data_IF_855896760397
#
_entry.id   IF_855896760397
#
_cell.length_a   1.000
_cell.length_b   1.000
_cell.length_c   1.000
_cell.angle_alpha   90.00
_cell.angle_beta   90.00
_cell.angle_gamma   90.00
#
_symmetry.space_group_name_H-M   'P 1'
#
loop_
_entity.id
_entity.type
_entity.pdbx_description
1 polymer ?
#
# COMPACT_ATOMS: atom_id res chain seq x y z
N UNK A 1 -16.13 -9.53 -17.61
CA UNK A 1 -15.43 -11.33 -17.91
C UNK A 1 -15.09 -11.55 -16.60
N UNK A 2 -15.35 -12.97 -16.41
CA UNK A 2 -15.26 -13.05 -14.77
C UNK A 2 -13.33 -13.44 -14.38
N UNK A 3 -12.54 -12.11 -14.14
CA UNK A 3 -11.31 -13.07 -13.82
C UNK A 3 -11.26 -13.51 -12.50
N UNK A 4 -10.54 -14.79 -12.69
CA UNK A 4 -10.03 -15.71 -11.26
C UNK A 4 -8.71 -15.69 -11.13
N UNK A 5 -8.60 -15.54 -9.58
CA UNK A 5 -7.20 -15.73 -9.12
C UNK A 5 -6.31 -16.78 -9.76
N UNK A 6 -4.87 -17.01 -10.13
CA UNK A 6 -4.34 -18.03 -10.44
C UNK A 6 -4.36 -18.96 -9.60
N UNK A 7 -4.83 -18.80 -8.41
CA UNK A 7 -4.66 -20.13 -7.35
C UNK A 7 -6.29 -20.78 -7.41
N UNK A 8 -7.41 -19.88 -7.93
CA UNK A 8 -8.69 -20.80 -8.29
C UNK A 8 -9.14 -21.27 -9.66
N UNK A 9 -8.16 -20.72 -10.81
CA UNK A 9 -7.94 -21.10 -11.90
C UNK A 9 -7.53 -22.57 -11.81
N UNK A 10 -6.25 -22.86 -11.45
CA UNK A 10 -5.80 -23.72 -11.25
C UNK A 10 -6.17 -25.09 -10.36
N UNK A 11 -6.87 -24.58 -9.04
CA UNK A 11 -7.68 -25.17 -8.20
C UNK A 11 -8.86 -25.74 -9.34
N UNK A 12 -9.56 -25.05 -9.62
CA UNK A 12 -10.48 -25.68 -10.99
C UNK A 12 -10.21 -26.48 -11.87
N UNK A 13 -9.10 -26.12 -12.64
CA UNK A 13 -8.85 -27.29 -13.51
C UNK A 13 -8.17 -28.23 -13.08
N UNK A 14 -7.43 -28.53 -12.18
CA UNK A 14 -7.36 -30.00 -10.86
C UNK A 14 -8.80 -30.59 -10.88
N UNK A 15 -9.53 -30.07 -10.70
CA UNK A 15 -10.84 -30.33 -10.14
C UNK A 15 -11.58 -31.34 -11.72
N UNK A 16 -11.36 -30.53 -12.71
CA UNK A 16 -12.13 -30.75 -13.97
C UNK A 16 -11.23 -31.69 -14.57
N UNK A 17 -9.81 -31.82 -15.13
CA UNK A 17 -9.16 -33.33 -14.75
C UNK A 17 -9.07 -34.21 -14.12
N UNK A 18 -9.53 -33.99 -12.90
CA UNK A 18 -10.30 -35.06 -11.46
C UNK A 18 -11.35 -35.92 -11.97
N UNK A 19 -12.53 -34.78 -12.37
CA UNK A 19 -14.16 -35.60 -12.74
C UNK A 19 -13.79 -36.08 -13.88
N UNK A 20 -13.33 -35.71 -14.65
CA UNK A 20 -13.09 -36.76 -16.37
C UNK A 20 -12.35 -37.82 -16.43
N UNK A 21 -11.48 -37.92 -15.31
CA UNK A 21 -10.76 -39.53 -15.48
C UNK A 21 -11.67 -40.26 -14.46
N UNK A 22 -12.13 -39.72 -13.57
CA UNK A 22 -13.29 -40.43 -12.86
C UNK A 22 -14.28 -40.93 -13.49
N UNK A 23 -14.59 -40.20 -14.35
CA UNK A 23 -16.03 -40.53 -15.55
C UNK A 23 -15.39 -41.42 -16.43
N UNK A 24 -14.12 -41.18 -17.11
CA UNK A 24 -13.77 -42.18 -18.32
C UNK A 24 -13.23 -43.85 -17.34
N UNK A 25 -12.97 -44.03 -15.45
CA UNK A 25 -12.50 -45.14 -15.82
C UNK A 25 -14.39 -45.64 -14.74
N UNK A 26 -15.21 -45.05 -15.33
CA UNK A 26 -16.73 -45.50 -14.97
C UNK A 26 -17.24 -45.30 -13.48
N UNK A 27 -16.41 -44.37 -13.29
CA UNK A 27 -17.08 -43.77 -11.72
C UNK A 27 -18.56 -42.86 -11.83
N UNK A 28 -19.35 -42.95 -10.31
CA UNK A 28 -20.05 -42.44 -10.40
C UNK A 28 -19.65 -40.57 -10.17
N UNK A 29 -20.09 -39.83 -11.05
CA UNK A 29 -19.72 -38.53 -11.39
C UNK A 29 -20.38 -37.01 -10.09
N UNK A 30 -21.01 -38.17 -9.12
CA UNK A 30 -21.32 -37.14 -8.09
C UNK A 30 -20.49 -36.62 -7.03
N UNK A 31 -20.20 -35.71 -7.22
CA UNK A 31 -19.74 -34.71 -6.41
C UNK A 31 -19.69 -33.52 -5.04
N UNK A 32 -18.91 -33.71 -3.99
CA UNK A 32 -19.76 -32.12 -2.94
C UNK A 32 -19.19 -31.23 -3.70
N UNK A 33 -19.90 -30.27 -3.38
CA UNK A 33 -20.29 -28.80 -3.83
C UNK A 33 -18.90 -28.17 -3.95
N UNK A 34 -17.50 -28.55 -3.02
CA UNK A 34 -16.92 -28.01 -2.42
C UNK A 34 -15.33 -28.60 -3.48
N UNK A 35 -15.98 -29.72 -3.98
CA UNK A 35 -14.66 -30.46 -5.20
C UNK A 35 -15.97 -30.12 -6.75
N UNK A 36 -16.93 -29.70 -7.06
CA UNK A 36 -17.78 -29.38 -7.90
C UNK A 36 -16.99 -28.23 -8.92
N UNK A 37 -16.02 -28.32 -9.86
CA UNK A 37 -15.53 -27.53 -10.58
C UNK A 37 -16.47 -26.80 -11.42
N UNK A 38 -17.42 -26.69 -11.47
CA UNK A 38 -18.36 -25.75 -12.51
C UNK A 38 -19.22 -24.88 -10.91
N UNK A 39 -19.16 -25.17 -10.03
CA UNK A 39 -19.86 -24.26 -8.61
C UNK A 39 -18.52 -23.28 -8.23
N UNK A 40 -19.03 -21.96 -8.25
CA UNK A 40 -18.32 -20.75 -7.64
C UNK A 40 -19.23 -20.44 -6.63
N UNK A 41 -18.87 -19.93 -5.50
CA UNK A 41 -19.37 -19.44 -4.37
C UNK A 41 -19.48 -17.73 -4.92
N UNK A 42 -20.59 -17.36 -4.36
CA UNK A 42 -20.50 -15.53 -4.62
C UNK A 42 -19.57 -14.66 -4.09
N UNK A 43 -18.46 -14.58 -4.91
CA UNK A 43 -17.39 -13.50 -4.02
C UNK A 43 -17.61 -11.78 -4.59
N UNK A 44 -16.57 -10.87 -4.05
CA UNK A 44 -16.93 -9.54 -4.48
C UNK A 44 -16.16 -9.63 -5.83
N UNK A 45 -16.69 -8.37 -6.75
CA UNK A 45 -16.15 -8.60 -7.98
C UNK A 45 -15.53 -7.23 -7.86
N UNK A 46 -13.75 -7.01 -8.38
CA UNK A 46 -12.94 -5.69 -8.79
C UNK A 46 -13.80 -5.30 -10.15
N UNK A 47 -14.08 -4.34 -10.14
CA UNK A 47 -15.34 -3.17 -11.23
C UNK A 47 -14.24 -2.23 -12.13
N UNK A 48 -13.14 -1.76 -10.95
CA UNK A 48 -12.08 -0.50 -11.41
C UNK A 48 -11.72 0.18 -10.38
N UNK A 49 -11.03 0.58 -10.66
CA UNK A 49 -9.73 1.41 -9.84
C UNK A 49 -9.75 3.26 -10.27
N UNK A 50 -9.93 4.20 -9.07
CA UNK A 50 -9.67 5.35 -8.92
C UNK A 50 -8.08 5.63 -9.04
N UNK A 51 -7.28 6.78 -9.71
CA UNK A 51 -5.78 7.45 -9.36
C UNK A 51 -5.65 8.32 -9.16
N UNK A 52 -5.69 8.81 -8.33
CA UNK A 52 -5.54 9.96 -7.15
C UNK A 52 -4.21 10.80 -6.79
N UNK A 53 -3.87 11.73 -7.92
CA UNK A 53 -2.65 12.24 -7.62
C UNK A 53 -2.08 12.85 -6.15
N UNK A 54 -1.24 12.25 -5.53
CA UNK A 54 -0.97 12.74 -4.10
C UNK A 54 -0.24 14.50 -4.11
N UNK A 55 -0.01 14.73 -5.17
CA UNK A 55 1.35 15.35 -5.68
C UNK A 55 0.89 17.11 -4.63
N UNK A 56 -0.52 17.32 -4.67
CA UNK A 56 -0.88 18.41 -4.08
C UNK A 56 -0.81 18.55 -2.51
N UNK A 57 -0.75 17.03 -2.09
CA UNK A 57 -0.89 16.95 -0.07
C UNK A 57 0.78 17.35 -0.11
N UNK A 58 1.84 16.76 -0.73
CA UNK A 58 3.15 17.12 -1.09
C UNK A 58 3.75 18.67 -0.61
N UNK A 59 2.82 19.23 -1.06
CA UNK A 59 2.88 20.94 -0.94
C UNK A 59 1.97 21.34 0.71
N UNK A 60 1.18 20.81 1.12
CA UNK A 60 0.09 21.02 2.36
C UNK A 60 -1.06 21.55 1.31
N UNK A 61 -1.36 21.05 0.21
CA UNK A 61 -2.57 22.11 -0.52
C UNK A 61 -3.35 20.98 -0.36
N UNK A 62 -4.90 21.84 -0.17
CA UNK A 62 -6.15 21.08 -0.47
C UNK A 62 -6.69 20.31 -2.09
N UNK A 63 -7.23 19.00 -2.15
CA UNK A 63 -7.53 18.49 -2.93
C UNK A 63 -8.89 17.82 -2.66
N UNK A 64 -9.62 18.21 -3.74
CA UNK A 64 -10.69 18.11 -4.40
C UNK A 64 -11.21 18.18 -5.35
N UNK A 65 -11.58 16.99 -6.51
CA UNK A 65 -11.73 15.95 -7.59
C UNK A 65 -12.33 15.19 -7.57
N UNK A 66 -13.38 14.70 -9.02
CA UNK A 66 -13.96 13.87 -9.42
C UNK A 66 -13.34 12.97 -10.36
N UNK A 67 -12.81 11.66 -9.54
CA UNK A 67 -12.18 10.55 -10.62
C UNK A 67 -13.11 9.52 -10.62
N UNK A 68 -12.88 9.03 -12.27
CA UNK A 68 -13.35 7.92 -12.52
C UNK A 68 -12.91 6.84 -12.08
N UNK A 69 -13.49 6.11 -12.04
CA UNK A 69 -13.53 4.56 -11.95
C UNK A 69 -13.49 3.69 -13.19
N UNK A 70 -11.58 3.31 -13.26
CA UNK A 70 -11.69 2.89 -14.85
C UNK A 70 -11.63 1.22 -14.74
N UNK A 71 -12.12 0.45 -15.73
CA UNK A 71 -11.58 -1.33 -15.25
C UNK A 71 -10.96 -1.21 -16.47
N UNK A 72 -10.79 -2.93 -16.00
CA UNK A 72 -9.80 -3.74 -17.34
C UNK A 72 -9.31 -2.64 -18.70
N UNK A 73 -10.53 -2.46 -19.46
CA UNK A 73 -10.67 -2.18 -20.71
C UNK A 73 -10.41 -0.64 -20.62
N UNK A 74 -10.04 0.35 -19.45
CA UNK A 74 -10.54 1.27 -19.71
C UNK A 74 -11.47 2.25 -19.92
N UNK A 75 -12.84 1.15 -19.85
CA UNK A 75 -13.70 2.15 -19.51
C UNK A 75 -14.79 3.04 -18.26
N UNK A 76 -15.07 3.58 -17.88
CA UNK A 76 -15.52 4.07 -16.85
C UNK A 76 -16.93 3.04 -16.06
N UNK A 77 -16.47 2.95 -14.68
CA UNK A 77 -17.52 2.23 -14.11
C UNK A 77 -18.45 3.10 -13.32
N UNK A 78 -18.10 4.00 -12.99
CA UNK A 78 -18.39 5.01 -11.69
C UNK A 78 -17.67 6.30 -11.50
N UNK A 79 -18.34 7.27 -11.09
CA UNK A 79 -16.89 8.29 -10.57
C UNK A 79 -17.08 8.70 -9.22
N UNK A 80 -16.07 8.75 -8.49
CA UNK A 80 -15.71 8.64 -7.12
C UNK A 80 -15.72 10.34 -6.87
N UNK A 81 -16.14 10.73 -5.57
CA UNK A 81 -15.75 12.23 -5.49
C UNK A 81 -14.95 11.99 -4.25
N UNK A 82 -13.67 12.73 -4.18
CA UNK A 82 -12.59 12.50 -2.96
C UNK A 82 -12.05 13.92 -2.51
N UNK A 83 -12.01 13.79 -1.26
CA UNK A 83 -11.17 15.60 -0.96
C UNK A 83 -9.92 14.83 -0.07
N UNK A 84 -8.60 15.60 -0.25
CA UNK A 84 -7.73 14.67 0.86
C UNK A 84 -6.99 16.15 1.12
N UNK A 85 -7.46 16.71 2.41
CA UNK A 85 -7.15 17.72 3.27
C UNK A 85 -5.84 17.60 4.22
N UNK A 86 -4.95 18.62 3.86
CA UNK A 86 -4.08 19.05 5.34
C UNK A 86 -5.06 19.57 6.73
N UNK A 87 -4.50 18.76 7.76
CA UNK A 87 -5.09 19.19 9.02
C UNK A 87 -4.15 19.13 10.02
N UNK A 88 -4.60 19.81 11.32
CA UNK A 88 -4.57 19.99 12.50
C UNK A 88 -4.06 17.91 13.44
N UNK A 89 -3.72 17.90 14.38
CA UNK A 89 -3.60 16.70 14.96
C UNK A 89 -4.53 16.66 15.62
N UNK A 90 -5.67 17.80 16.09
CA UNK A 90 -7.15 17.96 16.11
C UNK A 90 -7.95 17.47 15.22
N UNK A 91 -7.79 17.39 13.56
CA UNK A 91 -8.36 17.21 12.43
C UNK A 91 -9.14 18.56 12.09
N UNK A 92 -8.48 19.89 12.81
CA UNK A 92 -8.98 21.11 11.79
C UNK A 92 -8.19 21.25 10.60
N UNK A 93 -9.03 21.51 9.47
CA UNK A 93 -8.53 21.52 8.42
C UNK A 93 -7.83 23.08 8.38
N UNK A 94 -6.22 22.51 7.65
CA UNK A 94 -5.29 23.86 7.22
C UNK A 94 -5.52 24.79 6.64
N UNK A 95 -5.41 25.92 6.80
CA UNK A 95 -4.99 27.32 5.92
C UNK A 95 -4.91 27.36 4.60
N UNK A 96 -4.53 28.42 3.70
CA UNK A 96 -3.74 28.68 2.82
C UNK A 96 -2.53 29.06 3.17
N UNK A 97 -2.22 29.36 3.89
CA UNK A 97 -1.18 29.75 5.24
C UNK A 97 -0.06 28.65 5.63
N UNK A 98 -0.76 27.46 5.48
CA UNK A 98 -0.11 26.20 5.78
C UNK A 98 0.44 25.48 4.60
N UNK A 99 0.31 26.34 3.39
CA UNK A 99 1.27 25.60 2.47
C UNK A 99 2.77 25.83 1.85
N UNK A 100 3.58 25.17 1.80
CA UNK A 100 4.70 25.13 1.89
C UNK A 100 5.55 24.95 -0.06
N UNK A 101 5.99 25.78 0.04
CA UNK A 101 6.87 26.09 -1.62
C UNK A 101 7.72 24.77 -1.70
N UNK A 102 8.11 24.18 -0.95
CA UNK A 102 9.32 22.99 -1.21
C UNK A 102 8.45 21.75 -0.40
N UNK A 103 8.27 20.56 -1.02
CA UNK A 103 8.22 19.70 0.13
C UNK A 103 9.48 19.20 0.92
N UNK A 104 10.40 19.64 0.68
CA UNK A 104 11.50 19.64 1.65
C UNK A 104 11.51 19.97 2.93
N UNK A 105 10.65 21.08 2.74
CA UNK A 105 10.52 21.63 3.86
C UNK A 105 9.69 21.09 5.19
N UNK A 106 8.61 19.69 4.75
CA UNK A 106 8.40 19.06 5.52
C UNK A 106 9.45 18.17 5.99
N UNK A 107 10.43 17.47 5.73
CA UNK A 107 11.18 17.03 6.24
C UNK A 107 11.40 16.17 7.69
N UNK A 108 11.55 15.79 8.53
CA UNK A 108 11.85 15.98 9.86
C UNK A 108 10.64 16.18 10.29
N UNK A 109 9.54 16.95 10.28
CA UNK A 109 7.72 17.24 10.61
C UNK A 109 6.99 16.38 10.71
N UNK A 110 6.14 17.01 11.74
CA UNK A 110 5.00 16.15 11.67
C UNK A 110 4.17 16.71 10.81
N UNK A 111 3.43 15.54 10.14
CA UNK A 111 2.08 16.17 8.86
C UNK A 111 0.93 15.25 9.14
N UNK A 112 -0.32 16.25 8.86
CA UNK A 112 -1.50 15.35 9.70
C UNK A 112 -2.82 15.38 8.36
N UNK A 113 -3.32 14.52 8.27
CA UNK A 113 -4.54 15.15 6.70
C UNK A 113 -5.05 13.64 6.97
N UNK A 114 -6.33 14.37 6.10
CA UNK A 114 -7.28 13.51 6.12
C UNK A 114 -7.65 12.90 4.73
N UNK A 115 -8.40 11.58 4.04
CA UNK A 115 -8.46 11.16 2.86
C UNK A 115 -10.10 11.42 3.39
N UNK A 116 -11.08 11.96 2.42
CA UNK A 116 -12.61 11.58 3.02
C UNK A 116 -12.86 11.10 1.57
N UNK A 117 -13.96 10.02 1.34
CA UNK A 117 -14.87 9.42 0.22
C UNK A 117 -16.03 9.97 0.62
N UNK A 118 -16.84 11.04 -0.50
CA UNK A 118 -17.58 11.58 -0.53
C UNK A 118 -18.74 10.96 -0.73
N UNK A 119 -18.69 10.66 -1.86
CA UNK A 119 -19.46 10.02 -2.91
C UNK A 119 -19.33 9.01 -4.10
N UNK A 120 -20.31 7.87 -4.51
CA UNK A 120 -19.86 7.99 -5.62
C UNK A 120 -20.84 7.65 -6.83
N UNK A 121 -21.12 8.41 -8.00
CA UNK A 121 -21.46 8.43 -9.13
C UNK A 121 -22.01 7.74 -9.87
N UNK A 122 -22.90 7.13 -10.70
CA UNK A 122 -23.40 6.69 -12.09
C UNK A 122 -22.98 5.18 -12.02
N UNK A 123 -22.79 4.45 -10.92
CA UNK A 123 -22.31 3.20 -10.80
C UNK A 123 -23.03 2.18 -11.39
N UNK A 124 -22.45 1.80 -12.97
CA UNK A 124 -23.11 0.68 -13.65
C UNK A 124 -23.20 -0.51 -13.24
N UNK A 125 -22.19 -0.99 -12.24
CA UNK A 125 -22.89 -2.65 -11.58
C UNK A 125 -24.22 -2.51 -10.58
N UNK A 126 -24.80 -0.98 -10.29
CA UNK A 126 -25.70 -0.85 -9.65
C UNK A 126 -27.44 -0.50 -10.38
N UNK A 127 -26.84 0.00 -11.61
CA UNK A 127 -27.58 0.54 -12.77
C UNK A 127 -28.28 -0.92 -13.41
N UNK A 128 -27.19 -2.18 -13.45
CA UNK A 128 -27.67 -3.56 -14.10
C UNK A 128 -28.35 -4.08 -13.08
N UNK A 129 -28.46 -3.97 -11.72
CA UNK A 129 -29.27 -5.00 -10.70
C UNK A 129 -29.13 -4.25 -9.26
N UNK A 130 -29.94 -3.61 -8.61
CA UNK A 130 -30.97 -2.79 -7.62
C UNK A 130 -30.15 -3.81 -6.56
N UNK A 131 -30.34 -5.17 -6.38
CA UNK A 131 -30.05 -5.53 -5.60
C UNK A 131 -28.72 -5.77 -4.42
N UNK A 132 -27.83 -5.34 -5.95
CA UNK A 132 -26.43 -5.28 -5.46
C UNK A 132 -26.00 -4.18 -4.64
N UNK A 133 -24.58 -4.31 -4.07
CA UNK A 133 -23.90 -3.25 -3.30
C UNK A 133 -22.54 -2.96 -3.68
N UNK A 134 -22.36 -2.15 -3.41
CA UNK A 134 -20.11 -1.61 -3.45
C UNK A 134 -19.73 -1.53 -2.05
N UNK A 135 -18.62 -1.52 -1.99
CA UNK A 135 -17.52 -1.14 -0.75
C UNK A 135 -16.27 -0.33 -1.89
N UNK A 136 -15.20 0.28 -1.39
CA UNK A 136 -14.33 0.66 -1.72
C UNK A 136 -13.34 0.57 -0.54
N UNK A 137 -12.31 0.05 -1.58
CA UNK A 137 -10.90 -0.13 -0.80
C UNK A 137 -9.94 0.64 -1.05
N UNK A 138 -8.92 1.53 0.00
CA UNK A 138 -7.63 1.90 -0.33
C UNK A 138 -6.17 1.76 0.52
N UNK A 139 -5.02 2.06 -0.10
CA UNK A 139 -4.30 1.58 0.68
C UNK A 139 -3.35 3.05 0.78
N UNK A 140 -2.75 3.21 2.10
CA UNK A 140 -1.38 4.38 1.15
C UNK A 140 -0.36 4.25 1.72
N UNK A 141 0.95 4.72 1.20
CA UNK A 141 1.94 4.62 1.95
C UNK A 141 2.67 3.05 1.86
N UNK A 142 2.90 3.12 3.31
CA UNK A 142 3.20 2.03 4.11
C UNK A 142 2.78 1.50 5.12
N UNK A 143 1.34 1.09 4.37
CA UNK A 143 -0.25 0.89 5.49
C UNK A 143 0.36 -1.15 5.14
N UNK A 144 0.14 -1.81 6.31
CA UNK A 144 -0.25 -3.12 6.14
C UNK A 144 -1.05 -3.69 5.17
N UNK A 145 -1.98 -3.23 5.37
CA UNK A 145 -3.68 -3.76 5.46
C UNK A 145 -4.50 -2.80 4.74
N UNK A 146 -5.48 -2.67 3.60
CA UNK A 146 -6.10 -1.97 2.39
C UNK A 146 -7.39 -1.51 3.92
N UNK A 147 -7.64 -0.27 3.74
CA UNK A 147 -8.91 0.09 4.64
C UNK A 147 -10.21 0.20 3.29
N UNK A 148 -10.91 -0.67 4.24
CA UNK A 148 -12.37 -0.76 3.21
C UNK A 148 -13.49 0.65 4.00
N UNK A 149 -14.47 1.22 3.23
CA UNK A 149 -15.89 1.78 3.85
C UNK A 149 -16.51 0.85 3.87
N UNK A 150 -17.56 1.06 4.66
CA UNK A 150 -19.27 0.40 5.18
C UNK A 150 -19.26 0.06 3.53
N UNK A 151 -20.12 -1.13 3.46
CA UNK A 151 -20.65 -1.69 2.51
C UNK A 151 -22.15 -1.03 1.82
N UNK A 152 -22.35 -0.71 0.95
CA UNK A 152 -23.79 0.45 0.61
C UNK A 152 -24.73 -0.36 -0.66
N UNK A 153 -25.54 -0.67 -0.44
CA UNK A 153 -26.25 -1.26 -0.77
C UNK A 153 -27.62 -1.37 -1.72
N UNK A 154 -28.27 -1.27 -2.46
CA UNK A 154 -29.52 -0.57 -3.25
C UNK A 154 -29.59 0.71 -3.39
N UNK A 155 -28.30 1.36 -3.79
CA UNK A 155 -28.00 3.05 -4.09
C UNK A 155 -26.58 3.37 -5.10
N UNK A 156 -27.76 3.41 -6.44
CA UNK A 156 -27.11 3.68 -7.49
C UNK A 156 -25.80 4.61 -7.32
N UNK A 157 -26.52 5.97 -6.60
CA UNK A 157 -25.40 6.64 -6.54
C UNK A 157 -25.02 6.89 -4.79
N UNK A 158 -24.33 6.14 -4.32
CA UNK A 158 -24.14 6.24 -2.46
C UNK A 158 -23.38 7.27 -2.17
N UNK A 159 -23.71 7.42 -0.84
CA UNK A 159 -23.20 8.86 -0.33
C UNK A 159 -22.28 7.71 1.17
N UNK A 160 -21.43 8.38 0.67
CA UNK A 160 -20.30 7.45 1.78
C UNK A 160 -20.22 8.05 3.07
N UNK A 161 -19.42 9.80 2.67
CA UNK A 161 -18.85 10.27 3.42
C UNK A 161 -18.18 10.19 5.10
N UNK A 162 -17.35 8.93 4.19
CA UNK A 162 -16.25 8.42 5.18
C UNK A 162 -15.13 9.19 5.31
N UNK A 163 -14.51 9.54 6.84
CA UNK A 163 -12.81 10.15 6.88
C UNK A 163 -11.98 9.82 7.45
N UNK A 164 -10.93 9.56 6.87
CA UNK A 164 -10.09 8.75 7.85
C UNK A 164 -8.40 9.17 7.80
N UNK A 165 -8.37 9.74 9.39
CA UNK A 165 -7.09 10.60 9.07
C UNK A 165 -6.15 10.03 9.38
N UNK A 166 -4.99 10.31 9.04
CA UNK A 166 -3.50 9.69 8.84
C UNK A 166 -2.44 10.82 9.81
N UNK A 167 -1.86 10.35 10.15
CA UNK A 167 -0.53 10.95 11.10
C UNK A 167 0.42 10.41 10.67
N UNK A 168 1.68 11.24 10.00
CA UNK A 168 3.17 11.31 9.91
C UNK A 168 3.88 12.14 11.44
N UNK A 169 4.83 11.42 11.96
CA UNK A 169 5.02 12.21 13.52
C UNK A 169 6.74 12.50 12.77
N UNK A 170 6.79 12.47 11.53
CA UNK A 170 8.23 12.44 11.22
C UNK A 170 8.84 12.10 9.60
N UNK A 171 8.29 13.12 8.77
CA UNK A 171 8.16 12.88 7.33
C UNK A 171 9.50 12.48 7.03
N UNK A 172 9.77 11.28 5.69
CA UNK A 172 10.84 10.64 5.60
C UNK A 172 11.20 11.70 3.94
N UNK A 173 11.93 11.32 3.46
CA UNK A 173 12.31 11.43 2.28
C UNK A 173 11.47 10.68 1.71
N UNK A 174 11.02 9.51 1.88
CA UNK A 174 10.66 8.05 0.88
C UNK A 174 9.20 8.48 1.18
N UNK A 175 8.75 8.88 1.52
CA UNK A 175 7.22 9.58 2.19
C UNK A 175 7.12 10.57 1.65
N UNK A 176 7.72 11.62 1.32
CA UNK A 176 7.72 13.23 0.49
C UNK A 176 7.74 12.93 -0.55
N UNK A 177 8.55 11.73 -1.46
CA UNK A 177 8.21 11.28 -3.06
C UNK A 177 7.42 10.58 -2.99
N UNK A 178 6.94 10.05 -2.68
CA UNK A 178 5.97 9.08 -2.28
C UNK A 178 4.96 9.73 -3.04
N UNK A 179 4.57 11.31 -2.10
CA UNK A 179 3.40 11.91 -2.27
C UNK A 179 3.73 12.87 -3.79
N UNK A 180 4.75 13.02 -3.94
CA UNK A 180 5.15 13.81 -4.84
C UNK A 180 4.97 12.80 -6.69
N UNK A 181 5.17 11.91 -6.41
CA UNK A 181 5.27 10.87 -7.69
C UNK A 181 4.32 9.46 -7.57
N UNK A 182 3.59 9.27 -6.93
CA UNK A 182 2.17 8.36 -6.72
C UNK A 182 1.08 8.65 -6.71
N UNK A 183 -0.11 7.54 -7.06
CA UNK A 183 -1.35 7.99 -6.70
C UNK A 183 -1.70 6.87 -5.39
N UNK A 184 -2.64 7.95 -4.92
CA UNK A 184 -3.50 6.25 -4.79
C UNK A 184 -4.33 6.27 -4.76
N UNK A 185 -4.29 4.58 -4.94
CA UNK A 185 -5.28 3.94 -6.06
C UNK A 185 -6.53 3.86 -4.98
N UNK A 186 -7.72 3.99 -5.44
CA UNK A 186 -9.55 3.56 -4.89
C UNK A 186 -9.42 2.35 -6.00
N UNK A 187 -9.86 1.31 -5.32
CA UNK A 187 -10.11 0.13 -5.38
C UNK A 187 -12.08 0.34 -5.30
N UNK A 188 -12.55 0.05 -6.36
CA UNK A 188 -14.16 -0.02 -6.00
C UNK A 188 -14.87 -1.24 -6.48
N UNK A 189 -15.26 -1.97 -5.55
CA UNK A 189 -15.53 -3.48 -5.21
C UNK A 189 -17.25 -3.87 -5.63
N UNK A 190 -17.59 -4.64 -6.10
CA UNK A 190 -19.21 -4.98 -6.22
C UNK A 190 -19.59 -6.29 -5.37
N UNK A 191 -20.46 -6.04 -4.67
CA UNK A 191 -20.86 -6.88 -3.65
C UNK A 191 -22.23 -7.29 -4.51
N UNK A 192 -22.43 -8.65 -4.21
CA UNK A 192 -23.79 -9.62 -4.13
C UNK A 192 -24.37 -10.11 -3.17
N UNK A 193 -25.54 -10.25 -3.59
CA UNK A 193 -26.45 -11.13 -2.24
C UNK A 193 -25.68 -12.45 -1.73
N UNK A 194 -25.20 -13.01 -0.34
CA UNK A 194 -24.91 -14.11 0.30
C UNK A 194 -23.64 -13.87 -0.17
N UNK A 195 -22.73 -12.76 -0.71
CA UNK A 195 -20.97 -12.31 -0.41
C UNK A 195 -20.24 -12.15 0.64
N UNK A 196 -19.13 -12.52 1.18
CA UNK A 196 -18.66 -12.04 2.33
C UNK A 196 -18.14 -10.59 1.59
N UNK A 197 -18.56 -9.71 2.83
CA UNK A 197 -17.72 -8.19 3.10
C UNK A 197 -16.67 -8.45 3.14
N UNK A 198 -15.69 -6.92 2.75
CA UNK A 198 -14.76 -6.87 2.66
C UNK A 198 -14.43 -6.19 3.75
N UNK A 199 -13.45 -6.61 4.87
CA UNK A 199 -13.04 -5.80 6.14
C UNK A 199 -11.68 -5.79 6.46
N UNK A 200 -11.23 -4.80 7.04
CA UNK A 200 -9.81 -4.65 7.46
C UNK A 200 -9.59 -5.15 8.79
N UNK A 201 -8.67 -5.82 8.58
CA UNK A 201 -7.81 -6.39 10.64
C UNK A 201 -7.39 -5.02 10.89
N UNK A 202 -7.84 -4.23 12.03
CA UNK A 202 -7.42 -3.47 12.88
C UNK A 202 -5.85 -4.07 13.96
N UNK A 203 -5.66 -5.26 13.55
CA UNK A 203 -5.09 -6.04 14.82
C UNK A 203 -3.68 -5.34 14.36
N UNK A 204 -2.60 -4.78 12.84
CA UNK A 204 -2.03 -4.38 12.60
C UNK A 204 -1.98 -2.90 12.16
N UNK A 205 -2.74 -2.51 12.27
CA UNK A 205 -2.53 -0.46 12.76
C UNK A 205 -2.05 0.07 13.55
N UNK A 206 -1.00 0.96 13.34
CA UNK A 206 -0.49 1.71 14.34
C UNK A 206 -1.27 2.74 14.81
N UNK A 207 -1.43 3.54 15.48
CA UNK A 207 -2.44 4.69 16.07
C UNK A 207 -1.73 5.55 16.85
N UNK A 208 -1.89 6.79 17.01
CA UNK A 208 -1.49 7.26 17.67
C UNK A 208 -2.25 7.22 18.98
N UNK A 209 -2.10 8.04 20.02
CA UNK A 209 -2.78 8.36 21.22
C UNK A 209 -4.08 8.97 21.05
N UNK A 210 -3.97 9.82 20.23
CA UNK A 210 -5.43 10.10 19.55
C UNK A 210 -6.39 9.61 18.52
N UNK A 211 -6.02 8.41 18.29
CA UNK A 211 -7.10 7.13 17.79
C UNK A 211 -6.29 7.68 15.79
N UNK A 212 -5.59 7.86 15.94
CA UNK A 212 -4.65 8.40 14.05
C UNK A 212 -4.41 7.39 13.81
N UNK A 213 -4.66 7.21 12.50
CA UNK A 213 -3.55 6.48 11.85
C UNK A 213 -2.00 6.84 11.46
N UNK A 214 -1.11 5.76 12.00
CA UNK A 214 0.35 6.27 11.87
C UNK A 214 0.76 5.86 10.34
N UNK A 215 1.34 6.62 9.83
CA UNK A 215 1.85 6.00 8.51
C UNK A 215 3.65 6.62 8.86
N UNK A 216 4.11 5.91 7.27
CA UNK A 216 5.70 6.49 7.75
C UNK A 216 6.56 6.10 9.17
N UNK A 217 5.88 4.61 9.28
CA UNK A 217 6.92 4.32 10.95
C UNK A 217 8.11 3.39 10.93
N UNK A 218 8.14 2.84 9.17
CA UNK A 218 9.92 2.09 8.80
C UNK A 218 10.99 2.60 9.64
N UNK A 219 10.93 3.69 10.00
CA UNK A 219 11.68 4.21 10.84
C UNK A 219 11.68 4.66 12.22
N UNK A 220 10.43 5.04 12.78
CA UNK A 220 10.41 4.67 14.10
C UNK A 220 10.38 4.02 15.01
N UNK A 221 11.53 3.49 15.52
CA UNK A 221 11.35 1.93 16.39
C UNK A 221 10.31 2.36 17.20
N UNK A 222 9.84 1.25 17.62
CA UNK A 222 8.57 1.09 18.32
C UNK A 222 9.01 1.49 19.48
N UNK A 223 8.06 2.24 20.34
CA UNK A 223 8.39 2.57 21.68
C UNK A 223 7.12 1.91 22.19
N UNK A 224 7.78 1.07 22.64
CA UNK A 224 7.50 0.23 23.97
C UNK A 224 8.52 -1.07 24.95
N UNK A 225 8.73 -1.17 25.55
CA UNK A 225 9.55 -1.85 26.56
C UNK A 225 11.21 -1.60 26.72
N UNK A 226 11.62 -0.57 27.45
CA UNK A 226 12.83 -0.88 28.54
C UNK A 226 14.21 -2.12 28.21
N UNK A 227 15.23 -2.28 28.44
CA UNK A 227 16.36 -2.42 29.13
C UNK A 227 17.57 -2.78 28.24
N UNK A 228 17.63 -3.19 26.93
CA UNK A 228 18.52 -3.58 26.47
C UNK A 228 19.01 -2.97 24.68
N UNK A 229 17.74 -2.43 24.51
CA UNK A 229 17.73 -1.46 23.45
C UNK A 229 19.32 0.02 23.45
N UNK A 230 19.57 0.29 24.42
CA UNK A 230 20.62 1.70 24.51
C UNK A 230 22.09 0.98 24.31
N UNK A 231 22.17 -0.56 25.29
CA UNK A 231 23.25 -1.28 24.67
C UNK A 231 23.49 -1.76 23.55
N UNK A 232 22.70 -2.14 22.69
CA UNK A 232 22.23 -2.76 21.20
C UNK A 232 23.11 -1.81 20.40
N UNK A 233 22.45 -0.41 20.27
CA UNK A 233 22.58 1.04 19.79
C UNK A 233 24.41 1.23 20.19
N UNK A 234 24.50 1.10 21.27
CA UNK A 234 25.95 1.51 21.56
C UNK A 234 26.90 0.69 21.18
N UNK A 235 26.45 -0.53 21.08
CA UNK A 235 27.50 -1.90 20.28
C UNK A 235 27.18 -1.84 18.61
N UNK A 236 26.50 -0.97 18.12
CA UNK A 236 26.09 -1.08 16.41
C UNK A 236 26.77 0.25 16.28
N UNK A 237 26.70 1.62 16.91
CA UNK A 237 27.36 2.24 16.29
C UNK A 237 28.97 2.32 16.62
N UNK A 238 29.56 1.62 17.79
CA UNK A 238 30.76 1.46 17.92
C UNK A 238 31.08 0.51 16.75
N UNK A 239 30.38 -0.84 16.12
CA UNK A 239 31.06 -1.42 14.83
C UNK A 239 30.65 -0.80 13.65
N UNK A 240 29.78 0.28 13.52
CA UNK A 240 29.92 0.92 12.50
C UNK A 240 31.10 1.92 12.13
N UNK A 241 31.57 2.50 13.73
CA UNK A 241 32.87 3.31 13.72
C UNK A 241 34.25 2.33 13.29
N UNK A 242 34.03 0.73 13.80
CA UNK A 242 35.43 0.12 13.78
C UNK A 242 35.30 -0.17 12.49
N UNK A 243 34.48 -0.95 11.63
CA UNK A 243 33.87 -1.03 10.33
C UNK A 243 34.97 -0.09 9.47
N UNK A 244 34.41 1.17 9.84
CA UNK A 244 34.78 2.62 9.03
C UNK A 244 36.54 3.01 9.09
N UNK A 245 36.99 2.50 10.17
CA UNK A 245 38.15 2.37 10.57
C UNK A 245 38.88 1.49 9.76
N UNK A 246 38.05 0.50 9.70
CA UNK A 246 39.04 -0.82 9.19
C UNK A 246 39.37 -0.48 7.19
N UNK A 247 38.13 0.07 7.39
CA UNK A 247 37.86 0.29 5.27
C UNK A 247 39.17 1.71 5.10
N UNK A 248 39.26 2.25 6.53
CA UNK A 248 40.48 3.13 5.76
C UNK A 248 41.92 2.71 6.23
N UNK A 249 42.15 1.52 6.91
CA UNK A 249 43.35 1.06 6.88
C UNK A 249 43.40 0.01 6.14
N UNK A 250 42.62 -0.64 5.60
CA UNK A 250 42.56 -1.48 4.31
C UNK A 250 42.95 -0.41 3.04
N UNK A 251 42.03 0.55 2.69
CA UNK A 251 42.59 1.45 1.54
C UNK A 251 44.25 2.07 1.84
N UNK A 252 44.65 2.59 3.16
CA UNK A 252 46.32 2.73 3.33
C UNK A 252 47.12 1.40 3.01
N UNK A 253 46.68 0.39 3.70
CA UNK A 253 47.72 -0.74 3.33
C UNK A 253 47.66 -1.27 1.62
N UNK A 254 46.53 -1.15 1.04
CA UNK A 254 46.41 -1.25 -0.81
C UNK A 254 47.41 -0.78 -1.16
N UNK A 255 47.22 0.42 -0.66
CA UNK A 255 48.15 1.70 -1.33
C UNK A 255 49.83 1.53 -1.44
N UNK A 256 49.98 1.41 -0.07
CA UNK A 256 51.69 0.85 0.23
C UNK A 256 51.88 -0.83 -0.10
N UNK A 257 50.67 -1.74 -0.45
CA UNK A 257 51.30 -2.85 -1.23
C UNK A 257 51.43 -2.52 -2.69
N UNK A 258 50.67 -1.81 -3.09
CA UNK A 258 50.70 -1.27 -4.67
C UNK A 258 52.82 -0.77 -4.63
N UNK A 259 52.97 0.36 -4.21
CA UNK A 259 53.93 0.97 -3.99
C UNK A 259 55.07 -0.19 -3.76
N UNK A 260 55.82 -1.24 -2.63
CA UNK A 260 56.11 -2.20 -2.67
C UNK A 260 56.31 -2.81 -3.74
N UNK A 261 55.01 -3.46 -4.11
CA UNK A 261 54.93 -4.09 -5.33
C UNK A 261 56.22 -3.64 -6.53
N UNK A 262 55.48 -1.95 -6.90
CA UNK A 262 56.73 -1.61 -7.52
C UNK A 262 58.02 -1.39 -7.56
N UNK A 263 58.34 -1.31 -6.04
CA UNK A 263 59.86 -1.39 -5.63
C UNK A 263 60.06 -2.49 -6.14
N UNK A 264 59.51 -3.51 -6.02
CA UNK A 264 60.18 -5.32 -5.92
C UNK A 264 60.10 -5.13 -7.42
N UNK A 265 59.56 -4.75 -8.51
CA UNK A 265 59.87 -5.05 -9.40
C UNK A 265 60.94 -4.11 -9.74
N UNK A 266 61.12 -3.25 -9.89
CA UNK A 266 62.07 -2.32 -10.37
C UNK A 266 63.38 -2.50 -10.00
N UNK A 267 63.66 -3.01 -8.30
CA UNK A 267 64.93 -3.87 -7.56
C UNK A 267 64.88 -5.32 -8.95
N UNK A 268 63.83 -5.81 -9.42
CA UNK A 268 64.10 -7.17 -10.09
C UNK A 268 64.46 -7.16 -11.25
N UNK A 269 64.00 -5.70 -12.38
CA UNK A 269 64.53 -5.45 -13.77
C UNK A 269 65.90 -4.79 -13.51
N UNK A 270 66.51 -4.73 -12.18
CA UNK A 270 68.00 -4.11 -12.30
C UNK A 270 69.34 -5.56 -11.86
N UNK A 271 68.63 -6.10 -12.10
CA UNK A 271 69.66 -7.42 -11.56
C UNK A 271 69.76 -8.74 -12.70
N UNK A 272 69.42 -8.10 -14.43
CA UNK A 272 69.49 -8.46 -15.13
C UNK A 272 70.19 -7.71 -16.78
#
# INVERSE_FOLDING_TARGET
VWIWSKAKFINRKFLMEELYQRFLDGEDSQVAQEDDPFWDPVEVVHLGSAHIWLQSLAYCMKFEEQVEFLNCDGLEEAVLHIHINPCSPTGQARGEEDVVTDPVDLLGKRMDFQIRLVQCLGTKWLKEDAERGVQMGYRIYDLPSTLYTKPVWKIVNPQIDETVQFTTLNASQEFLNYLQTNALIVDLWGLQEGCAELSCSQLNLMVTGEGHILVDTKKTPPLMDTGQIPELYLKLLKLEQETELLRNINRVLREENVLLKESVERTSSSQQ
#
